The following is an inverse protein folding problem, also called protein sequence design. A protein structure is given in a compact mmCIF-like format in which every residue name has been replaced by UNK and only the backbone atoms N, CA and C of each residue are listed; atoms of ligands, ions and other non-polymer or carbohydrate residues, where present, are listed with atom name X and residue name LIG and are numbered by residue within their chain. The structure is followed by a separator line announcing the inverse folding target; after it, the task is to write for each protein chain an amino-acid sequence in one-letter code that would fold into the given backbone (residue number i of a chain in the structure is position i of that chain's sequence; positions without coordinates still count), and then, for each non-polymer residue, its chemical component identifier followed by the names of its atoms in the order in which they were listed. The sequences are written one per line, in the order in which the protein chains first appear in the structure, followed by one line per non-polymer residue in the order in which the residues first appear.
data_IF_579601670919
#
_entry.id   IF_579601670919
#
_cell.length_a   1.000
_cell.length_b   1.000
_cell.length_c   1.000
_cell.angle_alpha   90.00
_cell.angle_beta   90.00
_cell.angle_gamma   90.00
#
_symmetry.space_group_name_H-M   'P 1'
#
loop_
_entity.id
_entity.type
_entity.pdbx_description
1 polymer ?
#
# COMPACT_ATOMS: atom_id res chain seq x y z
N UNK A 1 6.21 17.42 -0.05
CA UNK A 1 6.14 16.18 -0.20
C UNK A 1 5.27 15.60 -1.56
N UNK A 2 6.02 15.05 -2.71
CA UNK A 2 5.04 14.67 -3.90
C UNK A 2 4.71 13.43 -3.89
N UNK A 3 3.84 13.00 -3.52
CA UNK A 3 4.22 11.60 -2.75
C UNK A 3 3.40 10.98 -4.44
N UNK A 4 2.41 11.39 -5.11
CA UNK A 4 1.55 10.69 -6.05
C UNK A 4 2.39 10.69 -7.70
N UNK A 5 3.27 11.69 -7.27
CA UNK A 5 4.44 11.63 -8.58
C UNK A 5 5.53 10.10 -8.27
N UNK A 6 5.63 10.13 -6.98
CA UNK A 6 6.34 8.65 -6.79
C UNK A 6 5.99 7.61 -7.37
N UNK A 7 4.71 7.63 -6.46
CA UNK A 7 3.76 6.67 -6.92
C UNK A 7 3.57 6.07 -8.51
N UNK A 8 3.20 7.02 -9.36
CA UNK A 8 2.78 7.13 -10.85
C UNK A 8 4.28 6.42 -11.57
N UNK A 9 5.61 7.03 -11.01
CA UNK A 9 6.98 6.50 -11.72
C UNK A 9 7.07 5.31 -11.22
N UNK A 10 6.43 4.30 -10.24
CA UNK A 10 6.40 3.16 -9.67
C UNK A 10 5.22 1.85 -10.30
N UNK A 11 4.69 2.55 -10.41
CA UNK A 11 3.03 1.93 -11.00
C UNK A 11 2.56 2.75 -12.10
N UNK A 12 2.82 2.98 -13.37
CA UNK A 12 2.88 3.35 -14.44
C UNK A 12 1.17 3.06 -15.13
N UNK A 13 0.32 3.45 -15.34
CA UNK A 13 -1.08 3.64 -15.78
C UNK A 13 -0.78 3.39 -17.56
N UNK A 14 0.21 2.21 -17.86
CA UNK A 14 0.64 2.54 -19.15
C UNK A 14 -0.82 1.60 -20.10
N UNK A 15 -1.33 1.12 -19.89
CA UNK A 15 -2.62 0.09 -20.35
C UNK A 15 -3.82 1.08 -20.04
N UNK A 16 -4.68 1.52 -21.34
CA UNK A 16 -5.85 1.39 -21.37
C UNK A 16 -7.39 1.51 -20.77
N UNK A 17 -7.07 0.15 -20.60
CA UNK A 17 -8.10 -0.34 -20.08
C UNK A 17 -8.01 0.55 -18.53
N UNK A 18 -7.02 0.80 -17.56
CA UNK A 18 -6.62 1.19 -15.91
C UNK A 18 -7.40 2.66 -16.51
N UNK A 19 -8.50 2.85 -15.82
CA UNK A 19 -9.66 4.11 -15.71
C UNK A 19 -9.40 4.94 -14.27
N UNK A 20 -8.50 3.95 -13.07
CA UNK A 20 -8.37 4.56 -12.52
C UNK A 20 -6.54 4.42 -12.29
N UNK A 21 -5.62 5.60 -12.26
CA UNK A 21 -4.26 5.32 -11.85
C UNK A 21 -4.19 4.79 -10.95
N UNK A 22 -3.11 3.68 -10.74
CA UNK A 22 -2.45 2.76 -9.80
C UNK A 22 -1.94 3.86 -8.36
N UNK A 23 -1.28 4.61 -8.75
CA UNK A 23 -0.86 5.62 -8.00
C UNK A 23 -1.56 6.48 -6.65
N UNK A 24 -2.75 7.02 -7.54
CA UNK A 24 -4.03 7.44 -7.08
C UNK A 24 -4.88 6.72 -6.52
N UNK A 25 -5.06 5.27 -6.80
CA UNK A 25 -6.14 4.29 -5.68
C UNK A 25 -5.30 3.84 -4.62
N UNK A 26 -4.03 3.94 -4.97
CA UNK A 26 -3.03 3.61 -3.32
C UNK A 26 -2.72 4.92 -2.61
N UNK A 27 -2.86 6.24 -3.01
CA UNK A 27 -2.83 7.51 -2.10
C UNK A 27 -4.32 7.36 -1.74
N UNK A 28 -5.56 7.05 -2.45
CA UNK A 28 -7.01 7.23 -1.79
C UNK A 28 -6.44 6.32 -0.53
N UNK A 29 -6.39 4.77 -0.67
CA UNK A 29 -6.33 3.80 0.80
C UNK A 29 -5.13 4.62 1.54
N UNK A 30 -4.18 5.03 1.49
CA UNK A 30 -3.65 5.60 2.74
C UNK A 30 -4.22 6.93 2.87
N UNK A 31 -5.20 7.53 2.66
CA UNK A 31 -5.96 8.47 2.80
C UNK A 31 -7.11 7.91 4.04
N UNK A 32 -7.67 6.97 3.73
CA UNK A 32 -8.61 5.93 4.36
C UNK A 32 -7.93 6.00 5.68
N UNK A 33 -6.53 4.54 5.34
CA UNK A 33 -5.97 4.16 6.41
C UNK A 33 -5.73 5.06 7.78
N UNK A 34 -5.32 6.74 7.49
CA UNK A 34 -4.55 7.31 8.40
C UNK A 34 -6.36 7.72 8.66
N UNK A 35 -7.22 8.29 8.04
CA UNK A 35 -8.62 9.03 8.81
C UNK A 35 -9.88 8.00 9.22
N UNK A 36 -10.14 7.06 8.35
CA UNK A 36 -11.36 6.22 8.83
C UNK A 36 -11.20 4.90 8.91
N UNK A 37 -9.97 4.40 7.92
CA UNK A 37 -9.73 3.39 8.01
C UNK A 37 -11.02 1.68 8.02
N UNK A 38 -11.86 2.80 6.18
CA UNK A 38 -12.65 1.89 6.42
C UNK A 38 -12.53 0.52 5.68
N UNK A 39 -13.34 -0.58 5.31
CA UNK A 39 -12.88 -2.07 4.22
C UNK A 39 -12.96 -1.46 3.00
N UNK A 40 -12.25 -2.36 2.17
CA UNK A 40 -11.84 -2.31 0.53
C UNK A 40 -13.27 -1.83 0.24
N UNK A 41 -14.49 -2.36 0.46
CA UNK A 41 -15.94 -2.93 -0.57
C UNK A 41 -16.29 -1.44 0.33
N UNK A 42 -16.46 -0.70 0.97
CA UNK A 42 -16.50 0.39 1.72
C UNK A 42 -16.25 1.42 0.94
N UNK A 43 -14.77 1.31 0.00
CA UNK A 43 -14.13 2.82 0.08
C UNK A 43 -14.71 3.90 -0.52
N UNK A 44 -15.68 3.31 -1.52
CA UNK A 44 -16.71 3.97 -2.70
C UNK A 44 -17.20 4.90 -1.95
N UNK A 45 -18.15 4.50 -0.87
CA UNK A 45 -19.09 5.33 -0.12
C UNK A 45 -18.13 5.98 1.07
N UNK A 46 -16.95 5.86 1.35
CA UNK A 46 -16.33 6.67 1.93
C UNK A 46 -15.84 7.97 1.33
N UNK A 47 -15.87 7.35 0.25
CA UNK A 47 -15.15 8.54 -0.54
C UNK A 47 -15.97 9.89 -0.76
N UNK A 48 -17.42 9.37 -1.22
CA UNK A 48 -18.29 9.85 -1.76
C UNK A 48 -18.55 11.29 -1.17
N UNK A 49 -19.07 11.42 -0.34
CA UNK A 49 -19.08 13.00 0.46
C UNK A 49 -18.11 13.95 0.50
N UNK A 50 -16.63 13.59 0.28
CA UNK A 50 -15.31 14.33 -0.43
C UNK A 50 -15.57 14.55 -1.50
N UNK A 51 -14.85 16.29 -1.57
CA UNK A 51 -14.52 16.52 -3.45
C UNK A 51 -13.79 15.68 -3.77
N UNK A 52 -13.69 15.35 -5.16
CA UNK A 52 -12.99 14.12 -5.56
C UNK A 52 -11.26 14.62 -5.54
N UNK A 53 -11.20 16.09 -5.81
CA UNK A 53 -9.88 17.00 -5.69
C UNK A 53 -8.97 16.95 -4.36
N UNK A 54 -10.28 16.98 -3.53
CA UNK A 54 -9.44 16.67 -2.22
C UNK A 54 -8.63 15.45 -1.84
N UNK A 55 -9.49 14.40 -2.62
CA UNK A 55 -8.81 13.28 -1.90
C UNK A 55 -7.74 12.62 -3.64
N UNK A 56 -7.12 13.94 -3.96
CA UNK A 56 -6.35 13.40 -5.29
C UNK A 56 -6.72 13.05 -6.38
N UNK A 57 -7.83 13.06 -6.97
CA UNK A 57 -8.50 12.43 -8.01
C UNK A 57 -9.48 13.74 -8.78
N UNK A 58 -9.55 12.95 -9.87
CA UNK A 58 -10.86 13.81 -10.98
C UNK A 58 -12.21 13.45 -10.72
N UNK A 59 -12.81 14.30 -11.35
CA UNK A 59 -14.36 13.88 -10.97
C UNK A 59 -14.89 12.27 -11.71
N UNK A 60 -14.29 12.58 -12.98
CA UNK A 60 -14.38 11.02 -13.66
C UNK A 60 -13.74 9.55 -12.83
N UNK A 61 -13.08 9.57 -11.76
CA UNK A 61 -12.86 8.81 -11.40
C UNK A 61 -13.60 8.41 -9.93
N UNK A 62 -14.56 9.21 -9.53
CA UNK A 62 -15.20 8.91 -8.71
C UNK A 62 -16.44 8.19 -8.68
N UNK A 63 -16.73 7.55 -9.58
CA UNK A 63 -17.92 6.63 -9.99
C UNK A 63 -17.03 5.50 -10.28
N UNK A 64 -15.52 5.60 -10.15
CA UNK A 64 -14.96 4.56 -10.61
C UNK A 64 -14.10 3.24 -9.16
N UNK A 65 -14.92 4.15 -7.90
CA UNK A 65 -14.26 3.87 -6.70
C UNK A 65 -14.94 2.76 -6.70
N UNK A 66 -14.38 1.30 -6.49
CA UNK A 66 -14.87 -0.06 -5.37
C UNK A 66 -13.62 -0.93 -5.90
N UNK A 67 -13.80 -1.75 -4.67
CA UNK A 67 -13.17 -2.85 -4.58
C UNK A 67 -11.99 -3.58 -5.36
N UNK A 68 -13.00 -3.91 -6.41
CA UNK A 68 -12.12 -4.32 -7.94
C UNK A 68 -10.93 -3.39 -8.26
N UNK A 69 -11.46 -2.88 -8.59
CA UNK A 69 -10.46 -1.47 -8.93
C UNK A 69 -9.32 -0.98 -8.29
N UNK A 70 -9.35 -0.66 -6.68
CA UNK A 70 -8.61 -0.73 -5.91
C UNK A 70 -7.49 -1.79 -5.86
N UNK A 71 -8.58 -2.85 -5.76
CA UNK A 71 -8.02 -4.08 -5.90
C UNK A 71 -6.67 -4.55 -6.49
N UNK A 72 -7.55 -4.11 -8.20
CA UNK A 72 -6.00 -3.98 -9.07
C UNK A 72 -4.80 -2.79 -8.57
N UNK A 73 -5.13 -1.90 -7.74
CA UNK A 73 -4.14 -0.99 -7.66
C UNK A 73 -3.27 -2.03 -7.25
N UNK A 74 -3.65 -2.55 -5.89
CA UNK A 74 -2.69 -3.27 -5.15
C UNK A 74 -2.14 -4.46 -5.57
N UNK A 75 -2.62 -4.97 -6.74
CA UNK A 75 -1.91 -6.03 -7.70
C UNK A 75 -0.86 -5.15 -8.27
N UNK A 76 -0.73 -3.77 -8.97
CA UNK A 76 0.00 -3.11 -9.76
C UNK A 76 0.98 -2.53 -8.45
N UNK A 77 0.72 -2.48 -7.11
CA UNK A 77 1.99 -2.17 -6.11
C UNK A 77 2.69 -3.29 -5.61
N UNK A 78 1.70 -4.52 -6.04
CA UNK A 78 2.64 -6.22 -5.89
C UNK A 78 3.76 -5.90 -6.97
N UNK A 79 3.47 -6.10 -7.91
CA UNK A 79 4.30 -6.16 -9.42
C UNK A 79 5.42 -4.77 -9.11
N UNK A 80 5.57 -3.91 -8.63
CA UNK A 80 6.07 -2.40 -8.48
C UNK A 80 8.03 -3.12 -7.65
N UNK A 81 8.55 -2.67 -8.21
CA UNK A 81 9.90 -2.25 -7.27
C UNK A 81 9.81 -1.85 -5.61
N UNK A 82 8.52 -2.46 -4.72
CA UNK A 82 8.31 -1.83 -3.97
C UNK A 82 9.62 -1.42 -3.05
N UNK A 83 10.75 -1.94 -2.48
CA UNK A 83 11.83 -1.46 -1.87
C UNK A 83 12.52 -0.33 -2.58
N UNK A 84 12.28 -0.18 -4.31
CA UNK A 84 13.33 1.22 -4.40
C UNK A 84 11.81 2.49 -4.50
N UNK A 85 10.77 1.90 -4.28
CA UNK A 85 9.40 3.03 -3.86
C UNK A 85 9.50 3.76 -2.28
N UNK A 86 9.71 2.53 -1.82
CA UNK A 86 9.87 3.04 -0.19
C UNK A 86 10.95 3.59 0.54
N UNK A 87 12.02 3.38 -0.33
CA UNK A 87 13.34 4.58 -0.38
C UNK A 87 13.06 5.26 -1.10
N UNK A 88 12.13 5.60 -2.31
CA UNK A 88 11.89 6.87 -2.72
C UNK A 88 10.92 8.16 -1.98
N UNK A 89 10.16 7.47 -1.33
CA UNK A 89 8.90 8.35 -0.41
C UNK A 89 9.66 8.89 0.67
N UNK A 90 10.49 7.46 1.64
CA UNK A 90 11.20 8.20 2.79
C UNK A 90 12.17 9.43 2.33
N UNK A 91 13.22 9.18 1.45
CA UNK A 91 13.77 10.39 0.77
C UNK A 91 13.37 11.59 0.36
N UNK A 92 11.98 11.30 0.03
CA UNK A 92 11.67 12.87 -0.20
C UNK A 92 10.78 12.98 0.87
N UNK A 93 10.63 12.35 1.86
CA UNK A 93 9.86 12.81 3.21
C UNK A 93 11.24 13.87 3.90
N UNK A 94 12.08 13.30 4.33
CA UNK A 94 13.62 13.90 4.33
C UNK A 94 13.79 15.02 3.71
N UNK A 95 13.80 15.31 2.88
CA UNK A 95 14.19 16.69 1.72
C UNK A 95 13.00 17.31 2.41
N UNK A 96 11.66 16.84 2.15
CA UNK A 96 10.60 18.20 2.35
C UNK A 96 10.44 18.49 3.62
N UNK A 97 10.80 17.39 4.44
CA UNK A 97 11.01 18.20 6.22
C UNK A 97 12.12 18.55 6.71
N UNK A 98 13.22 18.58 5.82
CA UNK A 98 13.95 18.43 6.23
C UNK A 98 14.72 17.84 7.81
N UNK A 99 14.32 16.43 7.80
CA UNK A 99 14.70 15.53 8.58
C UNK A 99 16.09 15.33 9.06
N UNK A 100 16.64 15.75 10.20
CA UNK A 100 17.88 15.02 10.88
C UNK A 100 18.42 13.67 10.66
N UNK A 101 19.53 13.35 9.99
CA UNK A 101 19.54 11.24 9.44
C UNK A 101 20.99 11.48 10.42
N UNK A 102 21.54 12.49 11.92
CA UNK A 102 22.67 11.86 12.21
C UNK A 102 22.50 10.85 13.70
N UNK A 103 20.94 10.65 13.81
CA UNK A 103 20.31 9.17 14.49
C UNK A 103 19.91 8.23 13.65
N UNK A 104 19.70 7.28 13.79
CA UNK A 104 18.78 6.17 13.20
C UNK A 104 18.63 5.32 14.19
N UNK A 105 16.98 5.52 14.75
CA UNK A 105 16.53 3.86 15.22
C UNK A 105 15.09 3.22 14.77
N UNK A 106 15.62 2.31 14.78
CA UNK A 106 14.96 1.12 14.45
C UNK A 106 14.16 0.66 15.42
N UNK A 107 12.71 0.51 15.15
CA UNK A 107 12.02 -0.03 15.93
C UNK A 107 10.75 -1.14 14.96
N UNK A 108 11.28 -2.06 15.24
CA UNK A 108 10.41 -2.91 14.26
C UNK A 108 9.36 -3.52 15.14
N UNK A 109 8.27 -3.43 14.33
CA UNK A 109 6.70 -4.00 14.70
C UNK A 109 7.00 -5.09 14.11
N UNK A 110 6.45 -6.27 15.41
CA UNK A 110 5.97 -7.73 15.05
C UNK A 110 4.67 -7.51 14.21
N UNK A 111 4.31 -8.39 13.37
CA UNK A 111 2.79 -8.29 12.41
C UNK A 111 2.64 -10.08 13.02
N UNK A 112 1.77 -10.16 13.30
CA UNK A 112 0.94 -11.55 13.56
C UNK A 112 -0.35 -12.17 13.16
N UNK A 113 0.11 -13.62 12.49
CA UNK A 113 -1.56 -13.94 11.56
C UNK A 113 -2.38 -15.02 12.29
N UNK A 114 -3.28 -14.84 12.12
CA UNK A 114 -4.58 -16.05 12.37
C UNK A 114 -5.26 -16.55 11.50
N UNK A 115 -5.02 -17.69 11.73
CA UNK A 115 -5.78 -18.30 10.21
C UNK A 115 -4.96 -19.23 9.54
N UNK A 116 -5.40 -19.95 8.22
CA UNK A 116 -5.19 -20.75 7.09
C UNK A 116 -4.37 -20.02 6.53
N UNK A 117 -3.33 -19.78 6.48
CA UNK A 117 -2.71 -18.85 5.01
C UNK A 117 -1.65 -20.22 3.93
N UNK A 118 -2.33 -20.54 3.48
CA UNK A 118 -1.38 -22.41 3.24
C UNK A 118 -0.93 -21.56 1.41
N UNK A 119 -1.22 -20.76 1.18
CA UNK A 119 -0.81 -20.21 -0.31
C UNK A 119 0.04 -18.81 0.18
N UNK A 120 0.59 -18.62 1.38
CA UNK A 120 1.52 -17.40 1.76
C UNK A 120 3.31 -18.57 1.79
N UNK A 121 3.84 -19.06 1.09
CA UNK A 121 4.41 -19.89 0.82
C UNK A 121 5.79 -19.50 0.28
N UNK A 122 5.80 -18.14 0.07
CA UNK A 122 7.03 -17.53 -0.73
C UNK A 122 6.84 -17.82 -2.07
N UNK A 123 6.40 -18.23 -3.15
CA UNK A 123 6.52 -18.98 -4.41
C UNK A 123 6.50 -17.27 -5.11
N UNK A 124 6.71 -17.76 -6.21
CA UNK A 124 6.79 -16.58 -7.11
C UNK A 124 5.64 -16.60 -7.90
N UNK A 125 4.85 -15.15 -8.02
CA UNK A 125 4.00 -14.82 -8.64
C UNK A 125 4.18 -13.40 -9.42
N UNK A 126 4.06 -13.38 -10.77
CA UNK A 126 4.29 -12.24 -11.36
C UNK A 126 6.09 -11.55 -11.62
N UNK A 127 7.00 -12.80 -11.15
CA UNK A 127 8.12 -12.40 -11.25
C UNK A 127 8.29 -12.16 -9.76
N UNK A 128 7.85 -11.31 -8.68
CA UNK A 128 7.82 -11.53 -7.52
C UNK A 128 7.58 -12.62 -6.35
N UNK A 129 8.30 -12.40 -5.23
CA UNK A 129 8.28 -13.37 -4.16
C UNK A 129 6.66 -13.06 -3.62
N UNK A 130 6.04 -13.90 -3.34
CA UNK A 130 4.60 -13.85 -1.93
C UNK A 130 5.31 -13.40 -1.10
N UNK A 131 4.46 -13.34 0.23
CA UNK A 131 4.52 -13.53 1.48
C UNK A 131 4.44 -14.54 2.01
N UNK A 132 6.10 -15.19 2.61
CA UNK A 132 6.13 -15.92 3.53
C UNK A 132 5.24 -15.89 4.76
N UNK A 133 4.26 -16.75 5.16
CA UNK A 133 4.06 -17.05 6.55
C UNK A 133 4.33 -18.27 7.22
N UNK A 134 5.13 -18.01 8.15
CA UNK A 134 6.09 -19.11 9.25
C UNK A 134 5.36 -18.83 10.70
N UNK A 135 6.12 -20.37 11.47
CA UNK A 135 5.70 -19.95 13.19
C UNK A 135 7.50 -19.02 13.05
N UNK A 136 7.30 -17.95 14.30
CA UNK A 136 8.29 -17.23 14.33
C UNK A 136 8.75 -16.50 15.29
N UNK A 137 9.36 -15.66 15.81
CA UNK A 137 9.77 -15.43 16.73
C UNK A 137 9.22 -13.71 17.23
N UNK A 138 7.87 -14.05 17.60
CA UNK A 138 7.09 -13.11 18.42
C UNK A 138 7.98 -11.96 19.17
N UNK A 139 7.87 -10.96 19.26
CA UNK A 139 8.09 -9.86 20.29
C UNK A 139 7.56 -10.11 21.91
N UNK A 140 6.11 -10.39 21.02
CA UNK A 140 4.67 -10.57 22.21
C UNK A 140 5.36 -12.17 22.82
N UNK A 141 5.72 -13.03 22.55
CA UNK A 141 6.19 -14.02 22.98
C UNK A 141 5.26 -15.37 22.87
N UNK A 142 4.49 -14.79 21.50
CA UNK A 142 3.40 -15.76 21.36
C UNK A 142 4.23 -16.86 19.78
N UNK A 143 4.19 -17.91 20.51
CA UNK A 143 5.28 -19.31 19.15
C UNK A 143 4.01 -19.76 18.58
N UNK A 144 2.66 -19.95 19.28
CA UNK A 144 1.64 -20.57 18.44
C UNK A 144 0.72 -19.08 17.41
N UNK A 145 1.39 -18.24 16.99
CA UNK A 145 0.71 -17.47 15.87
C UNK A 145 1.78 -17.64 15.29
N UNK A 146 1.65 -17.60 14.05
CA UNK A 146 2.15 -17.72 12.62
C UNK A 146 2.82 -15.99 12.17
N UNK A 147 3.70 -15.67 11.49
CA UNK A 147 4.47 -14.69 11.38
C UNK A 147 5.00 -14.15 9.72
N UNK A 148 5.39 -13.09 9.31
CA UNK A 148 5.64 -13.02 7.91
C UNK A 148 7.37 -13.12 8.25
N UNK A 149 8.13 -13.68 7.07
CA UNK A 149 9.10 -13.37 6.60
C UNK A 149 9.59 -13.43 5.32
#
# INVERSE_FOLDING_TARGET
MKLERILDGYMPADDKRIKLPPGRGIALLLRNLMVARKPLYAIGEWAAPFAPTALGLESRHINLLNDDRVGRCLDRLFDADRPALIVSVVASAVRAFKVRLNQLHNDSTTVSFSGKYGLADGRIVRGMPTLKVTYGHSKARRPDLEQPI
#
